data_IF_130830479321
#
_entry.id   IF_130830479321
#
_cell.length_a   1.000
_cell.length_b   1.000
_cell.length_c   1.000
_cell.angle_alpha   90.00
_cell.angle_beta   90.00
_cell.angle_gamma   90.00
#
_symmetry.space_group_name_H-M   'P 1'
#
loop_
_entity.id
_entity.type
_entity.pdbx_description
1 polymer ?
#
# COMPACT_ATOMS: atom_id res chain seq x y z
N UNK A 1 -9.01 -110.98 115.57
CA UNK A 1 -8.03 -110.06 116.10
C UNK A 1 -9.21 -108.59 116.11
N UNK A 2 -9.10 -108.45 117.32
CA UNK A 2 -9.16 -108.03 118.74
C UNK A 2 -9.83 -108.02 119.53
N UNK A 3 -10.65 -108.79 120.47
CA UNK A 3 -9.95 -109.14 121.74
C UNK A 3 -10.46 -107.70 122.75
N UNK A 4 -11.27 -107.81 123.59
CA UNK A 4 -12.11 -108.54 124.53
C UNK A 4 -13.15 -107.93 125.35
N UNK A 5 -14.00 -108.24 125.61
CA UNK A 5 -14.53 -109.43 126.35
C UNK A 5 -14.57 -108.76 127.95
N UNK A 6 -15.06 -109.68 129.10
CA UNK A 6 -16.77 -109.57 129.31
C UNK A 6 -16.89 -108.87 130.87
N UNK A 7 -18.12 -109.63 131.65
CA UNK A 7 -18.16 -109.87 132.88
C UNK A 7 -18.63 -108.78 133.51
N UNK A 8 -18.98 -109.82 134.43
CA UNK A 8 -20.71 -110.53 134.89
C UNK A 8 -20.95 -110.38 136.63
N UNK A 9 -21.74 -110.74 136.71
CA UNK A 9 -22.50 -111.37 137.99
C UNK A 9 -22.34 -110.28 139.05
N UNK A 10 -23.72 -110.08 140.17
CA UNK A 10 -24.66 -111.73 140.41
C UNK A 10 -24.97 -111.10 142.05
N UNK A 11 -26.33 -111.21 141.78
CA UNK A 11 -26.95 -111.38 143.44
C UNK A 11 -27.13 -110.45 143.77
N UNK A 12 -27.70 -109.75 145.07
CA UNK A 12 -28.83 -110.48 145.34
C UNK A 12 -29.68 -109.18 147.00
N UNK A 13 -30.73 -109.10 146.97
CA UNK A 13 -31.33 -108.74 148.25
C UNK A 13 -30.51 -107.83 149.18
N UNK A 14 -30.78 -106.86 150.08
CA UNK A 14 -32.21 -106.55 150.16
C UNK A 14 -32.34 -104.76 150.50
N UNK A 15 -33.87 -103.68 150.18
CA UNK A 15 -33.28 -102.83 150.36
C UNK A 15 -34.66 -101.47 149.55
N UNK A 16 -35.90 -102.00 149.82
CA UNK A 16 -37.09 -101.36 148.94
C UNK A 16 -37.00 -100.24 149.51
N UNK A 17 -37.92 -99.42 148.45
CA UNK A 17 -38.28 -97.68 148.86
C UNK A 17 -37.19 -96.49 148.35
N UNK A 18 -36.02 -97.04 148.24
CA UNK A 18 -35.30 -95.68 147.91
C UNK A 18 -35.15 -95.58 145.93
N UNK A 19 -34.87 -97.14 145.35
CA UNK A 19 -34.52 -97.26 144.12
C UNK A 19 -35.62 -96.40 143.09
N UNK A 20 -36.86 -96.63 143.19
CA UNK A 20 -38.31 -96.02 142.23
C UNK A 20 -37.77 -94.49 142.20
N UNK A 21 -37.24 -93.78 142.76
CA UNK A 21 -37.30 -92.39 142.94
C UNK A 21 -36.18 -92.13 141.59
N UNK A 22 -35.08 -92.54 142.11
CA UNK A 22 -34.00 -92.31 141.04
C UNK A 22 -34.11 -93.01 139.51
N UNK A 23 -35.15 -93.90 139.53
CA UNK A 23 -35.49 -94.52 138.01
C UNK A 23 -36.34 -93.23 137.46
N UNK A 24 -37.11 -92.57 137.70
CA UNK A 24 -37.58 -91.66 137.46
C UNK A 24 -37.10 -90.33 136.58
N UNK A 25 -36.17 -89.79 137.69
CA UNK A 25 -35.21 -88.31 137.10
C UNK A 25 -34.48 -88.84 136.15
N UNK A 26 -33.84 -89.99 135.55
CA UNK A 26 -33.24 -90.80 134.98
C UNK A 26 -34.03 -90.73 133.71
N UNK A 27 -35.43 -90.92 133.25
CA UNK A 27 -36.25 -91.10 132.51
C UNK A 27 -36.56 -89.80 131.96
N UNK A 28 -36.74 -88.64 133.21
CA UNK A 28 -37.00 -87.21 132.57
C UNK A 28 -35.95 -86.89 132.02
N UNK A 29 -34.13 -86.82 132.45
CA UNK A 29 -33.18 -86.50 131.90
C UNK A 29 -33.14 -87.12 130.18
N UNK A 30 -33.14 -88.43 130.08
CA UNK A 30 -33.35 -89.31 128.48
C UNK A 30 -34.39 -88.15 127.30
N UNK A 31 -35.42 -87.90 127.97
CA UNK A 31 -36.76 -87.10 127.22
C UNK A 31 -35.84 -85.86 126.86
N UNK A 32 -35.59 -85.02 127.50
CA UNK A 32 -35.20 -83.84 127.06
C UNK A 32 -33.63 -83.91 126.36
N UNK A 33 -32.57 -84.95 126.23
CA UNK A 33 -31.37 -85.08 125.23
C UNK A 33 -32.24 -85.54 123.94
N UNK A 34 -33.41 -86.29 123.92
CA UNK A 34 -33.91 -86.58 122.41
C UNK A 34 -34.32 -84.87 121.76
N UNK A 35 -35.18 -84.47 122.55
CA UNK A 35 -35.71 -82.95 122.12
C UNK A 35 -34.08 -82.50 121.61
N UNK A 36 -33.79 -81.83 122.25
CA UNK A 36 -32.12 -81.28 121.59
C UNK A 36 -31.78 -81.77 120.32
N UNK A 37 -31.75 -83.21 120.02
CA UNK A 37 -31.12 -83.82 118.93
C UNK A 37 -32.08 -83.55 117.67
N UNK A 38 -33.44 -83.30 117.86
CA UNK A 38 -34.51 -83.27 117.03
C UNK A 38 -34.71 -81.52 116.55
N UNK A 39 -34.21 -80.51 117.56
CA UNK A 39 -34.13 -79.29 117.03
C UNK A 39 -33.14 -78.97 116.23
N UNK A 40 -31.63 -79.87 116.07
CA UNK A 40 -30.86 -79.45 115.57
C UNK A 40 -30.65 -80.14 114.34
N UNK A 41 -31.44 -81.15 114.08
CA UNK A 41 -31.70 -81.86 112.70
C UNK A 41 -32.48 -80.71 112.17
N UNK A 42 -33.64 -80.44 112.13
CA UNK A 42 -34.21 -78.97 111.93
C UNK A 42 -33.81 -78.02 111.18
N UNK A 43 -33.19 -77.49 112.14
CA UNK A 43 -32.22 -76.14 111.85
C UNK A 43 -31.04 -76.42 110.63
N UNK A 44 -30.50 -77.45 110.52
CA UNK A 44 -29.20 -77.67 109.31
C UNK A 44 -30.39 -78.39 108.11
N UNK A 45 -31.83 -78.59 108.23
CA UNK A 45 -32.71 -79.14 106.79
C UNK A 45 -33.10 -77.52 106.38
N UNK A 46 -33.62 -76.56 107.23
CA UNK A 46 -33.84 -74.98 106.70
C UNK A 46 -32.48 -74.00 106.18
N UNK A 47 -31.54 -74.28 106.53
CA UNK A 47 -30.39 -73.60 106.18
C UNK A 47 -30.11 -74.20 104.54
N UNK A 48 -29.85 -75.66 103.93
CA UNK A 48 -29.66 -75.99 103.06
C UNK A 48 -30.49 -75.88 101.83
N UNK A 49 -31.87 -75.58 102.26
CA UNK A 49 -33.17 -74.97 101.33
C UNK A 49 -33.31 -73.74 101.24
N UNK A 50 -32.66 -72.79 102.21
CA UNK A 50 -32.69 -71.27 101.65
C UNK A 50 -31.47 -71.55 100.63
N UNK A 51 -30.41 -72.19 100.40
CA UNK A 51 -29.26 -71.79 99.55
C UNK A 51 -29.32 -72.63 98.24
N UNK A 52 -30.36 -73.86 98.27
CA UNK A 52 -30.60 -74.02 96.46
C UNK A 52 -31.89 -73.40 96.14
N UNK A 53 -32.50 -72.41 96.72
CA UNK A 53 -33.62 -71.74 95.69
C UNK A 53 -32.97 -70.18 95.46
N UNK A 54 -31.45 -69.66 96.21
CA UNK A 54 -30.88 -68.55 95.57
C UNK A 54 -30.15 -68.74 94.38
N UNK A 55 -29.51 -70.02 94.32
CA UNK A 55 -28.89 -71.17 93.39
C UNK A 55 -30.16 -71.10 91.89
N UNK A 56 -31.24 -71.22 92.47
CA UNK A 56 -32.38 -71.37 90.87
C UNK A 56 -32.70 -70.14 90.72
N UNK A 57 -32.92 -68.78 91.14
CA UNK A 57 -33.05 -67.43 90.94
C UNK A 57 -32.28 -66.88 89.96
N UNK A 58 -31.00 -67.30 90.37
CA UNK A 58 -30.24 -66.39 90.21
C UNK A 58 -29.92 -67.13 88.58
N UNK A 59 -30.31 -68.27 87.92
CA UNK A 59 -29.48 -68.88 87.15
C UNK A 59 -31.13 -68.71 86.04
N UNK A 60 -32.32 -68.18 86.04
CA UNK A 60 -33.61 -68.18 85.32
C UNK A 60 -33.19 -66.32 84.99
N UNK A 61 -32.63 -65.55 85.62
CA UNK A 61 -32.60 -64.18 85.14
C UNK A 61 -31.52 -64.16 84.13
N UNK A 62 -30.49 -64.69 83.88
CA UNK A 62 -29.45 -64.81 83.52
C UNK A 62 -29.72 -64.71 82.23
N UNK A 63 -30.53 -66.44 81.62
CA UNK A 63 -30.92 -66.79 80.70
C UNK A 63 -32.23 -66.40 79.79
N UNK A 64 -33.05 -65.44 80.78
CA UNK A 64 -34.43 -64.46 79.83
C UNK A 64 -33.29 -63.30 79.37
N UNK A 65 -32.04 -62.80 79.90
CA UNK A 65 -31.24 -61.81 79.63
C UNK A 65 -30.47 -61.96 78.50
N UNK A 66 -29.96 -63.11 78.38
CA UNK A 66 -29.20 -63.57 77.57
C UNK A 66 -29.79 -63.33 75.78
N UNK A 67 -31.03 -64.14 75.92
CA UNK A 67 -32.11 -64.14 75.05
C UNK A 67 -32.69 -62.59 74.67
N UNK A 68 -32.61 -61.75 74.97
CA UNK A 68 -33.22 -60.48 75.23
C UNK A 68 -32.56 -59.84 73.99
N UNK A 69 -30.69 -60.20 74.75
CA UNK A 69 -29.71 -59.47 74.02
C UNK A 69 -29.38 -60.04 72.64
N UNK A 70 -29.39 -61.44 72.44
CA UNK A 70 -29.47 -61.62 70.95
C UNK A 70 -30.37 -61.47 70.23
N UNK A 71 -31.57 -61.19 70.66
CA UNK A 71 -32.59 -60.82 69.65
C UNK A 71 -32.84 -59.24 69.27
N UNK A 72 -32.08 -58.45 70.47
CA UNK A 72 -31.73 -57.16 69.87
C UNK A 72 -30.82 -57.23 69.08
N UNK A 73 -29.52 -57.84 69.09
CA UNK A 73 -28.49 -57.71 68.74
C UNK A 73 -28.79 -58.13 66.92
N UNK A 74 -29.76 -59.16 66.82
CA UNK A 74 -30.39 -59.70 65.66
C UNK A 74 -30.95 -58.71 65.12
N UNK A 75 -32.15 -57.95 65.66
CA UNK A 75 -32.91 -57.10 64.85
C UNK A 75 -32.39 -56.01 64.60
N UNK A 76 -30.95 -55.26 65.60
CA UNK A 76 -30.11 -54.45 64.75
C UNK A 76 -29.11 -54.32 63.92
N UNK A 77 -28.75 -56.13 64.10
CA UNK A 77 -27.78 -56.52 62.37
C UNK A 77 -28.94 -55.96 61.09
N UNK A 78 -29.84 -56.72 61.49
CA UNK A 78 -30.93 -56.86 60.17
C UNK A 78 -31.16 -55.06 59.54
N UNK A 79 -31.37 -54.67 60.83
CA UNK A 79 -31.13 -53.35 60.37
C UNK A 79 -30.32 -52.56 59.88
N UNK A 80 -29.12 -52.58 60.51
CA UNK A 80 -27.37 -51.90 60.08
C UNK A 80 -27.73 -52.55 58.22
N UNK A 81 -27.47 -54.08 58.74
CA UNK A 81 -27.64 -54.85 57.00
C UNK A 81 -28.45 -54.16 55.76
N UNK A 82 -30.26 -54.07 56.41
CA UNK A 82 -31.03 -53.16 55.40
C UNK A 82 -30.63 -52.34 55.01
N UNK A 83 -30.05 -51.03 55.90
CA UNK A 83 -29.62 -49.65 55.78
C UNK A 83 -28.56 -49.77 54.48
N UNK A 84 -27.41 -50.75 55.10
CA UNK A 84 -25.93 -50.59 53.89
C UNK A 84 -27.09 -51.20 52.38
N UNK A 85 -27.68 -52.10 52.28
CA UNK A 85 -28.18 -52.79 51.21
C UNK A 85 -28.71 -51.82 50.60
N UNK A 86 -29.83 -51.18 51.43
CA UNK A 86 -30.18 -49.77 50.57
C UNK A 86 -28.89 -48.36 50.44
N UNK A 87 -27.82 -48.17 51.19
CA UNK A 87 -27.53 -47.09 50.73
C UNK A 87 -26.11 -47.42 49.29
N UNK A 88 -26.07 -48.84 49.20
CA UNK A 88 -25.32 -49.13 48.54
C UNK A 88 -25.91 -49.32 47.09
N UNK A 89 -27.02 -49.74 47.38
CA UNK A 89 -28.29 -49.17 46.38
C UNK A 89 -28.20 -48.27 45.39
N UNK A 90 -28.50 -46.65 46.50
CA UNK A 90 -28.28 -45.60 46.37
C UNK A 90 -26.78 -45.07 45.71
N UNK A 91 -25.80 -45.60 46.24
CA UNK A 91 -24.84 -45.46 45.48
C UNK A 91 -24.37 -45.59 44.41
N UNK A 92 -24.87 -46.99 44.41
CA UNK A 92 -25.05 -47.79 42.72
C UNK A 92 -25.57 -46.56 41.58
N UNK A 93 -27.09 -45.88 42.35
CA UNK A 93 -27.93 -45.50 41.06
C UNK A 93 -27.25 -44.11 41.40
N UNK A 94 -26.93 -43.48 42.05
CA UNK A 94 -25.88 -41.98 41.91
C UNK A 94 -24.72 -42.09 41.63
N UNK A 95 -24.16 -43.23 41.03
CA UNK A 95 -22.61 -43.54 40.65
C UNK A 95 -23.72 -43.53 38.88
N UNK A 96 -24.22 -44.75 38.68
CA UNK A 96 -24.65 -44.31 37.33
C UNK A 96 -25.43 -43.47 36.97
N UNK A 97 -26.18 -42.85 37.67
CA UNK A 97 -26.82 -40.95 37.24
C UNK A 97 -25.68 -40.38 36.82
N UNK A 98 -24.59 -39.92 37.96
CA UNK A 98 -23.82 -39.16 37.24
C UNK A 98 -22.36 -39.88 36.50
N UNK A 99 -22.58 -41.06 36.20
CA UNK A 99 -21.68 -41.79 34.65
C UNK A 99 -22.19 -40.98 33.78
N UNK A 100 -23.71 -40.92 33.52
CA UNK A 100 -24.86 -40.50 32.78
C UNK A 100 -24.75 -39.05 32.49
N UNK A 101 -24.95 -38.32 33.56
CA UNK A 101 -24.21 -36.78 33.62
C UNK A 101 -23.27 -36.95 32.95
N UNK A 102 -22.03 -37.43 33.15
CA UNK A 102 -20.79 -37.15 33.29
C UNK A 102 -20.46 -37.43 31.16
N UNK A 103 -21.24 -38.33 30.95
CA UNK A 103 -21.19 -39.25 29.47
C UNK A 103 -21.84 -38.25 28.58
N UNK A 104 -23.06 -37.45 29.11
CA UNK A 104 -23.64 -36.30 28.43
C UNK A 104 -23.00 -35.05 28.19
N UNK A 105 -22.27 -34.41 29.28
CA UNK A 105 -21.30 -33.68 29.50
C UNK A 105 -20.30 -33.70 28.30
N UNK A 106 -19.87 -34.75 28.45
CA UNK A 106 -18.56 -35.00 27.30
C UNK A 106 -18.58 -35.39 25.97
N UNK A 107 -20.08 -35.47 25.33
CA UNK A 107 -20.67 -35.53 24.10
C UNK A 107 -21.09 -34.43 24.10
N UNK A 108 -21.75 -33.61 24.82
CA UNK A 108 -22.11 -31.98 25.10
C UNK A 108 -20.74 -31.30 24.50
N UNK A 109 -19.67 -31.39 24.95
CA UNK A 109 -18.45 -30.87 25.29
C UNK A 109 -18.03 -30.97 23.66
N UNK A 110 -17.99 -32.11 23.48
CA UNK A 110 -17.32 -32.76 21.84
C UNK A 110 -17.55 -32.19 20.98
N UNK A 111 -19.16 -32.30 21.19
CA UNK A 111 -19.98 -31.45 19.92
C UNK A 111 -19.52 -29.66 19.69
N UNK A 112 -19.76 -29.32 20.63
CA UNK A 112 -19.37 -28.02 21.56
C UNK A 112 -17.71 -27.40 20.43
N UNK A 113 -17.12 -28.51 20.46
CA UNK A 113 -15.43 -28.54 19.81
C UNK A 113 -15.47 -28.74 19.19
N UNK A 114 -16.13 -29.74 18.10
CA UNK A 114 -16.22 -29.72 16.55
C UNK A 114 -17.23 -28.39 16.08
N UNK A 115 -18.27 -27.78 16.81
CA UNK A 115 -18.34 -26.53 16.37
C UNK A 115 -18.13 -25.31 16.02
N UNK A 116 -16.64 -24.95 17.33
CA UNK A 116 -15.55 -24.28 17.58
C UNK A 116 -14.89 -24.29 16.73
N UNK A 117 -14.32 -25.83 16.31
CA UNK A 117 -13.27 -25.92 15.08
C UNK A 117 -13.55 -25.55 13.83
N UNK A 118 -15.02 -25.64 13.47
CA UNK A 118 -15.49 -25.37 12.32
C UNK A 118 -15.71 -23.75 12.09
N UNK A 119 -15.97 -23.07 13.23
CA UNK A 119 -16.19 -21.86 13.31
C UNK A 119 -14.84 -21.27 13.15
N UNK A 120 -13.84 -21.84 13.67
CA UNK A 120 -12.60 -21.47 13.83
C UNK A 120 -11.63 -21.40 12.04
N UNK A 121 -11.77 -22.50 11.59
CA UNK A 121 -11.72 -22.95 10.20
C UNK A 121 -12.66 -21.78 9.18
N UNK A 122 -13.80 -21.76 9.36
CA UNK A 122 -14.61 -20.54 8.63
C UNK A 122 -14.11 -19.09 9.00
N UNK A 123 -13.64 -19.10 10.19
CA UNK A 123 -13.25 -17.32 10.54
C UNK A 123 -11.96 -16.98 10.07
N UNK A 124 -11.05 -18.45 9.72
CA UNK A 124 -9.71 -18.84 9.14
C UNK A 124 -9.64 -17.99 7.58
N UNK A 125 -11.03 -18.91 6.80
CA UNK A 125 -11.25 -18.80 5.48
C UNK A 125 -11.50 -16.97 5.00
N UNK A 126 -12.26 -16.65 6.20
CA UNK A 126 -12.90 -15.24 5.53
C UNK A 126 -12.18 -14.38 6.33
N UNK A 127 -10.87 -14.27 7.20
CA UNK A 127 -9.98 -13.89 7.42
C UNK A 127 -9.14 -13.68 5.94
N UNK A 128 -9.02 -15.04 5.70
CA UNK A 128 -7.55 -14.81 4.32
C UNK A 128 -8.47 -13.91 3.12
N UNK A 129 -9.86 -14.24 3.15
CA UNK A 129 -10.23 -13.26 1.84
C UNK A 129 -9.79 -12.12 1.86
N UNK A 130 -10.47 -11.88 3.63
CA UNK A 130 -10.56 -10.47 3.61
C UNK A 130 -8.97 -9.84 3.58
N UNK A 131 -7.93 -10.26 3.76
CA UNK A 131 -6.43 -10.07 3.27
C UNK A 131 -6.06 -9.70 2.41
N UNK A 132 -6.80 -10.79 1.42
CA UNK A 132 -6.39 -10.49 -0.29
C UNK A 132 -7.24 -9.52 -0.43
N UNK A 133 -8.50 -9.13 -0.54
CA UNK A 133 -9.15 -7.81 -1.13
C UNK A 133 -8.39 -6.65 -0.32
N UNK A 134 -8.00 -6.84 1.12
CA UNK A 134 -7.18 -5.28 1.15
C UNK A 134 -6.12 -5.11 0.44
N UNK A 135 -4.77 -6.16 0.01
CA UNK A 135 -4.14 -6.56 -0.34
C UNK A 135 -4.43 -6.08 -1.90
N UNK A 136 -5.33 -6.55 -2.62
CA UNK A 136 -5.51 -5.80 -4.21
C UNK A 136 -5.99 -4.43 -3.93
N UNK A 137 -6.56 -4.16 -3.01
CA UNK A 137 -6.80 -2.49 -2.78
C UNK A 137 -5.74 -1.72 -2.15
N UNK A 138 -4.80 -2.17 -1.77
CA UNK A 138 -3.08 -1.46 -1.77
C UNK A 138 -2.43 -1.42 -2.76
N UNK A 139 -2.70 -2.55 -3.64
CA UNK A 139 -2.11 -2.39 -5.25
C UNK A 139 -2.88 -1.67 -5.73
N UNK A 140 -4.32 -1.88 -6.26
CA UNK A 140 -4.73 -1.02 -6.89
C UNK A 140 -4.56 0.73 -7.07
N UNK A 141 -4.13 1.29 -5.37
CA UNK A 141 -3.57 2.48 -4.87
C UNK A 141 -2.95 2.75 -5.67
N UNK A 142 -1.13 1.63 -5.35
CA UNK A 142 0.07 2.21 -5.52
C UNK A 142 -0.03 1.97 -7.21
N UNK A 143 -0.68 0.95 -7.89
CA UNK A 143 -0.73 1.25 -9.39
C UNK A 143 -1.20 2.64 -9.94
N UNK A 144 -2.21 3.53 -8.85
CA UNK A 144 -2.84 4.54 -9.63
C UNK A 144 -1.88 5.67 -9.69
N UNK A 145 -1.16 5.51 -8.44
CA UNK A 145 -0.17 6.41 -8.26
C UNK A 145 1.15 6.70 -9.10
N UNK A 146 1.65 5.30 -9.02
CA UNK A 146 2.76 4.79 -10.39
C UNK A 146 2.39 5.16 -11.67
N UNK A 147 1.19 4.65 -12.05
CA UNK A 147 1.14 5.28 -13.63
C UNK A 147 0.76 6.58 -13.73
N UNK A 148 -0.14 7.17 -13.14
CA UNK A 148 -0.27 8.88 -12.81
C UNK A 148 1.19 9.39 -12.98
N UNK A 149 2.19 9.57 -12.09
CA UNK A 149 3.26 9.57 -12.15
C UNK A 149 4.29 9.64 -13.70
N UNK A 150 4.46 8.38 -14.01
CA UNK A 150 4.77 7.88 -15.27
C UNK A 150 4.07 8.27 -16.16
N UNK A 151 2.47 8.64 -16.63
CA UNK A 151 2.15 9.66 -17.39
C UNK A 151 2.27 10.74 -17.47
N UNK A 152 2.49 11.47 -16.29
CA UNK A 152 3.21 13.00 -16.14
C UNK A 152 4.55 12.99 -17.16
N UNK A 153 5.22 12.17 -15.73
CA UNK A 153 6.67 12.29 -17.05
C UNK A 153 6.81 12.13 -17.99
N UNK A 154 5.54 11.24 -18.72
CA UNK A 154 6.40 11.01 -20.12
C UNK A 154 5.65 12.55 -21.25
N UNK A 155 4.26 12.85 -20.40
CA UNK A 155 3.66 14.07 -21.06
C UNK A 155 4.65 15.37 -21.23
N UNK A 156 5.58 15.36 -20.00
CA UNK A 156 6.12 16.67 -19.81
C UNK A 156 7.78 16.40 -20.28
N UNK A 157 8.13 15.15 -20.84
CA UNK A 157 8.96 14.69 -21.59
C UNK A 157 8.83 14.97 -23.04
N UNK A 158 7.63 14.50 -23.06
CA UNK A 158 7.20 14.96 -24.94
C UNK A 158 7.23 16.58 -25.62
N UNK A 159 6.73 16.93 -24.19
CA UNK A 159 6.85 18.46 -23.94
C UNK A 159 7.82 19.43 -24.46
N UNK A 160 9.13 18.70 -23.59
CA UNK A 160 10.10 18.83 -23.83
C UNK A 160 11.00 19.06 -25.08
N UNK A 161 10.78 17.59 -25.74
CA UNK A 161 11.02 17.83 -27.14
C UNK A 161 10.27 18.29 -27.71
N UNK A 162 9.11 18.97 -27.79
CA UNK A 162 7.95 19.46 -29.38
C UNK A 162 9.24 21.32 -28.91
N UNK A 163 9.62 21.22 -27.82
CA UNK A 163 10.27 23.14 -27.36
C UNK A 163 11.87 22.51 -28.00
N UNK A 164 12.42 21.68 -27.83
CA UNK A 164 13.78 21.33 -28.53
C UNK A 164 13.90 21.17 -29.99
N UNK A 165 13.03 20.69 -30.33
CA UNK A 165 12.58 20.42 -31.88
C UNK A 165 12.41 21.58 -32.32
N UNK A 166 11.85 22.83 -31.71
CA UNK A 166 11.28 23.89 -32.22
C UNK A 166 12.29 24.90 -32.16
N UNK A 167 13.37 25.14 -31.48
CA UNK A 167 14.64 25.52 -31.18
C UNK A 167 15.32 25.51 -32.53
N UNK A 168 15.80 24.02 -32.61
CA UNK A 168 16.40 23.99 -33.19
C UNK A 168 16.26 24.31 -35.14
N UNK A 169 14.82 23.88 -34.83
CA UNK A 169 14.00 24.47 -36.34
C UNK A 169 13.92 25.84 -36.63
N UNK A 170 13.83 26.48 -35.58
CA UNK A 170 13.72 28.10 -35.47
C UNK A 170 14.63 28.80 -36.06
N UNK A 171 15.77 28.24 -35.48
CA UNK A 171 17.34 28.23 -35.65
C UNK A 171 17.91 28.26 -37.49
N UNK A 172 17.37 27.06 -37.53
CA UNK A 172 17.67 26.75 -39.36
C UNK A 172 16.88 27.71 -40.08
N UNK A 173 15.69 27.89 -39.82
CA UNK A 173 14.89 28.85 -40.83
C UNK A 173 15.21 30.17 -40.46
N UNK A 174 15.77 30.98 -39.38
CA UNK A 174 16.29 31.89 -39.26
C UNK A 174 17.96 31.80 -39.67
N UNK A 175 18.99 31.37 -39.73
CA UNK A 175 20.34 30.97 -40.88
C UNK A 175 19.62 31.20 -42.07
N UNK A 176 18.59 30.45 -42.62
CA UNK A 176 17.94 30.45 -43.87
C UNK A 176 17.83 32.00 -44.46
N UNK A 177 16.89 32.52 -43.75
CA UNK A 177 16.26 33.92 -44.48
C UNK A 177 17.83 34.62 -43.87
N UNK A 178 18.81 34.68 -43.29
CA UNK A 178 19.27 35.57 -43.39
C UNK A 178 20.19 35.59 -44.39
N UNK A 179 20.96 34.00 -44.73
CA UNK A 179 21.39 34.24 -45.85
C UNK A 179 20.59 34.67 -47.17
N UNK A 180 19.76 34.63 -47.24
CA UNK A 180 18.76 35.24 -48.70
C UNK A 180 19.06 36.67 -48.46
N UNK A 181 18.56 37.21 -47.19
CA UNK A 181 19.06 38.66 -47.11
C UNK A 181 20.11 38.77 -47.38
N UNK A 182 21.52 38.45 -47.35
CA UNK A 182 22.47 38.56 -47.41
C UNK A 182 22.85 38.57 -48.64
N UNK A 183 22.36 37.39 -49.79
CA UNK A 183 22.10 37.35 -51.07
C UNK A 183 21.52 38.29 -52.20
N UNK A 184 20.18 39.26 -51.44
CA UNK A 184 19.88 40.24 -51.88
C UNK A 184 20.43 41.94 -51.97
N UNK A 185 21.51 41.74 -50.47
CA UNK A 185 22.52 42.51 -50.32
C UNK A 185 23.52 42.99 -51.42
N UNK A 186 24.00 41.55 -51.59
CA UNK A 186 24.93 41.37 -52.43
C UNK A 186 24.83 41.94 -54.32
N UNK A 187 23.42 41.05 -54.71
CA UNK A 187 22.59 41.34 -55.69
C UNK A 187 22.48 42.93 -55.74
N UNK A 188 21.94 43.66 -54.45
CA UNK A 188 21.57 45.21 -54.54
C UNK A 188 23.14 45.81 -55.18
N UNK A 189 24.47 45.29 -54.20
CA UNK A 189 25.30 45.72 -54.14
C UNK A 189 25.95 45.85 -56.00
N UNK A 190 25.92 44.65 -56.37
CA UNK A 190 26.50 44.50 -57.67
C UNK A 190 26.15 44.98 -58.67
N UNK A 191 24.19 45.08 -58.54
CA UNK A 191 23.93 46.03 -59.73
C UNK A 191 24.44 47.49 -59.53
N UNK A 192 24.64 48.01 -58.10
CA UNK A 192 24.71 49.43 -57.64
C UNK A 192 26.22 49.39 -58.69
N UNK A 193 27.34 48.68 -58.43
CA UNK A 193 28.33 48.45 -58.83
C UNK A 193 28.57 48.73 -60.53
N UNK A 194 27.88 47.98 -61.22
CA UNK A 194 27.48 47.83 -62.67
C UNK A 194 26.83 49.13 -63.40
N UNK A 195 25.89 49.79 -62.75
CA UNK A 195 25.70 50.79 -62.80
C UNK A 195 26.68 52.44 -62.31
N UNK A 196 27.34 51.88 -61.79
CA UNK A 196 28.50 53.16 -61.22
C UNK A 196 29.00 53.13 -62.92
N UNK A 197 29.75 51.82 -63.00
CA UNK A 197 30.50 51.57 -64.40
C UNK A 197 29.85 51.76 -65.84
N UNK A 198 28.92 51.71 -65.83
CA UNK A 198 28.15 52.40 -67.09
C UNK A 198 28.34 53.90 -67.31
N UNK A 199 27.63 54.70 -65.47
CA UNK A 199 28.09 56.45 -65.96
C UNK A 199 29.21 56.57 -66.28
N UNK A 200 30.42 56.04 -65.61
CA UNK A 200 31.96 56.92 -65.93
C UNK A 200 32.05 56.63 -67.36
N UNK A 201 31.82 55.03 -68.10
CA UNK A 201 31.92 55.03 -69.26
C UNK A 201 31.49 55.81 -70.35
N UNK A 202 29.24 56.11 -69.78
CA UNK A 202 28.73 57.13 -70.40
C UNK A 202 29.37 58.55 -70.55
N UNK A 203 29.65 58.65 -69.26
CA UNK A 203 30.31 60.32 -69.02
C UNK A 203 31.55 60.31 -69.80
N UNK A 204 32.76 59.29 -70.00
CA UNK A 204 33.83 58.93 -70.56
C UNK A 204 33.37 59.76 -72.01
N UNK A 205 32.77 58.74 -72.41
CA UNK A 205 32.19 58.86 -73.76
C UNK A 205 31.84 60.06 -74.38
N UNK A 206 31.07 60.96 -73.48
CA UNK A 206 30.18 62.40 -73.33
C UNK A 206 31.76 63.22 -73.84
N UNK A 207 32.52 63.41 -72.59
CA UNK A 207 33.64 64.13 -72.88
C UNK A 207 34.58 63.78 -74.06
N UNK A 208 34.60 62.67 -74.27
CA UNK A 208 35.30 62.53 -75.68
C UNK A 208 34.76 63.20 -76.74
N UNK A 209 33.32 62.98 -77.03
CA UNK A 209 32.80 64.01 -78.05
C UNK A 209 32.49 64.96 -78.15
N UNK A 210 32.81 65.52 -76.69
CA UNK A 210 33.24 67.01 -76.62
C UNK A 210 34.23 67.69 -77.09
N UNK A 211 34.94 66.99 -76.56
CA UNK A 211 36.41 67.04 -77.18
C UNK A 211 36.78 67.61 -78.46
N UNK A 212 36.45 66.49 -79.17
CA UNK A 212 36.56 65.85 -80.85
C UNK A 212 35.23 67.57 -81.18
N UNK A 213 34.46 67.53 -80.85
CA UNK A 213 33.56 68.36 -81.48
C UNK A 213 34.52 69.56 -81.51
N UNK A 214 34.62 69.95 -80.33
CA UNK A 214 35.64 71.49 -80.05
C UNK A 214 37.16 71.67 -81.13
N UNK A 215 37.21 70.35 -81.06
CA UNK A 215 38.75 70.38 -81.95
C UNK A 215 38.25 70.49 -83.41
N UNK A 216 37.03 69.76 -84.05
CA UNK A 216 36.82 69.86 -85.61
C UNK A 216 36.33 71.19 -85.80
N UNK A 217 35.67 72.17 -84.92
CA UNK A 217 35.13 73.24 -84.91
C UNK A 217 36.58 74.12 -84.92
N UNK A 218 37.59 74.03 -84.00
CA UNK A 218 38.64 75.09 -83.80
C UNK A 218 39.08 74.71 -85.45
N UNK A 219 39.60 74.14 -85.60
CA UNK A 219 40.33 73.53 -86.84
C UNK A 219 39.68 74.45 -87.91
N UNK A 220 38.31 73.97 -88.28
CA UNK A 220 37.20 75.05 -89.10
C UNK A 220 37.48 76.45 -88.98
N UNK A 221 37.24 77.04 -87.86
CA UNK A 221 37.54 78.23 -87.45
C UNK A 221 39.21 78.61 -88.12
N UNK A 222 40.09 78.31 -87.74
CA UNK A 222 40.95 78.31 -87.80
C UNK A 222 41.40 78.43 -89.42
N UNK A 223 40.82 77.46 -90.21
CA UNK A 223 41.20 77.56 -91.72
C UNK A 223 40.27 78.70 -91.96
N UNK A 224 39.11 79.30 -91.41
CA UNK A 224 38.23 80.20 -91.53
C UNK A 224 39.21 81.73 -91.92
N UNK A 225 39.92 82.08 -90.79
CA UNK A 225 40.93 82.74 -89.74
C UNK A 225 42.09 83.18 -91.38
N UNK A 226 42.83 81.92 -91.63
CA UNK A 226 43.40 81.85 -93.00
C UNK A 226 42.85 82.67 -93.99
N UNK A 227 41.73 82.30 -94.46
CA UNK A 227 41.13 82.40 -95.63
C UNK A 227 41.05 84.39 -95.49
N UNK A 228 40.31 84.65 -93.91
CA UNK A 228 40.24 86.26 -93.82
C UNK A 228 41.18 87.07 -93.90
N UNK A 229 42.36 86.14 -93.14
CA UNK A 229 43.54 86.99 -93.24
C UNK A 229 44.57 87.08 -95.09
N UNK A 230 43.60 86.55 -95.96
CA UNK A 230 44.06 86.88 -97.08
C UNK A 230 42.99 88.05 -97.61
N UNK A 231 42.69 88.32 -97.10
CA UNK A 231 41.96 90.04 -97.59
C UNK A 231 42.68 91.03 -97.30
N UNK A 232 42.94 91.83 -98.99
CA UNK A 232 44.01 92.69 -98.97
C UNK A 232 43.12 94.20 -98.20
N UNK A 233 42.28 94.41 -98.15
CA UNK A 233 41.86 95.47 -97.46
C UNK A 233 41.62 95.31 -96.14
N UNK A 234 42.54 96.04 -95.12
CA UNK A 234 42.40 95.91 -93.48
C UNK A 234 41.12 96.26 -92.52
N UNK A 235 40.53 96.68 -93.08
CA UNK A 235 38.99 96.69 -92.43
C UNK A 235 38.32 95.92 -92.93
N UNK A 236 37.98 95.51 -93.92
CA UNK A 236 37.48 94.50 -94.35
C UNK A 236 38.00 92.90 -93.64
N UNK A 237 39.14 93.15 -94.18
CA UNK A 237 39.57 92.01 -93.10
C UNK A 237 39.58 91.50 -91.25
N UNK A 238 39.43 92.84 -91.01
CA UNK A 238 39.39 92.81 -89.41
C UNK A 238 37.97 92.25 -89.23
N UNK A 239 36.70 93.34 -89.71
CA UNK A 239 35.51 93.11 -90.20
C UNK A 239 35.29 91.87 -90.25
N UNK A 240 35.76 90.90 -91.06
CA UNK A 240 35.25 89.50 -91.12
C UNK A 240 36.57 88.60 -90.53
N UNK A 241 37.66 89.23 -89.24
CA UNK A 241 37.86 88.62 -88.10
C UNK A 241 37.06 88.41 -87.00
N UNK A 242 36.38 89.67 -86.40
CA UNK A 242 35.73 89.96 -85.39
C UNK A 242 34.24 89.06 -85.70
N UNK A 243 34.05 88.91 -86.83
CA UNK A 243 32.34 88.15 -87.29
C UNK A 243 33.12 86.69 -86.72
N UNK A 244 34.56 86.12 -87.41
CA UNK A 244 34.50 84.95 -87.21
C UNK A 244 34.58 84.37 -85.85
N UNK A 245 35.36 85.63 -85.06
CA UNK A 245 35.52 84.81 -83.38
C UNK A 245 34.11 85.28 -82.53
N UNK A 246 33.26 86.31 -83.01
CA UNK A 246 31.93 85.92 -82.70
C UNK A 246 30.96 85.04 -82.74
N UNK A 247 31.33 84.11 -83.86
CA UNK A 247 30.54 83.03 -84.26
C UNK A 247 31.56 81.60 -83.52
N UNK A 248 32.75 81.83 -83.34
CA UNK A 248 33.39 80.59 -82.72
C UNK A 248 33.08 81.05 -81.31
N UNK A 249 32.61 82.13 -80.31
CA UNK A 249 32.23 81.96 -79.02
C UNK A 249 30.55 81.22 -79.15
N UNK A 250 29.87 81.72 -80.28
CA UNK A 250 28.55 81.41 -79.90
C UNK A 250 28.72 80.11 -80.05
N UNK A 251 29.14 78.83 -81.15
CA UNK A 251 29.23 77.46 -81.82
C UNK A 251 30.02 76.99 -80.35
N UNK A 252 31.17 77.41 -79.55
CA UNK A 252 31.29 76.89 -78.61
C UNK A 252 30.34 76.88 -77.57
N UNK A 253 29.81 77.50 -77.16
CA UNK A 253 28.74 77.77 -76.18
C UNK A 253 27.69 77.33 -76.55
N UNK A 254 27.45 76.46 -77.71
CA UNK A 254 26.37 75.76 -78.16
C UNK A 254 26.84 74.36 -78.04
N UNK A 255 28.10 73.88 -78.54
CA UNK A 255 29.00 72.56 -77.96
C UNK A 255 28.19 72.73 -76.24
N UNK A 256 28.81 73.20 -75.69
CA UNK A 256 28.67 73.28 -74.44
C UNK A 256 27.54 73.00 -73.44
N UNK A 257 26.68 73.70 -74.10
CA UNK A 257 25.57 73.80 -73.50
C UNK A 257 24.47 72.21 -73.57
N UNK A 258 24.86 72.02 -75.09
CA UNK A 258 24.38 70.95 -75.12
C UNK A 258 24.98 69.45 -74.98
N UNK A 259 26.27 69.57 -74.51
CA UNK A 259 27.17 68.02 -73.49
C UNK A 259 26.37 68.63 -71.96
N UNK A 260 26.16 69.64 -71.66
CA UNK A 260 25.74 69.80 -70.04
C UNK A 260 24.11 68.93 -70.26
N UNK A 261 23.35 69.29 -71.17
CA UNK A 261 22.28 68.78 -71.02
C UNK A 261 21.93 67.28 -70.88
N UNK A 262 23.50 67.19 -72.38
CA UNK A 262 23.50 65.01 -72.22
C UNK A 262 23.49 64.67 -71.30
N UNK A 263 24.46 65.99 -70.20
CA UNK A 263 25.51 64.77 -68.64
C UNK A 263 24.28 64.98 -68.13
N UNK A 264 23.39 66.53 -68.05
CA UNK A 264 22.43 66.42 -67.08
C UNK A 264 21.03 65.39 -66.78
N UNK A 265 20.56 64.75 -68.61
CA UNK A 265 19.99 63.49 -68.76
C UNK A 265 20.26 62.62 -68.76
N UNK A 266 21.44 62.14 -68.72
CA UNK A 266 22.85 60.85 -67.88
C UNK A 266 22.44 60.54 -66.73
N UNK A 267 22.62 61.59 -65.62
CA UNK A 267 22.49 61.72 -63.97
C UNK A 267 21.11 61.57 -63.50
N UNK A 268 19.72 62.40 -64.10
CA UNK A 268 18.79 62.06 -64.11
C UNK A 268 18.46 60.11 -64.36
N UNK A 269 18.80 59.70 -65.32
CA UNK A 269 18.12 58.87 -65.92
C UNK A 269 19.08 57.63 -64.39
N UNK A 270 20.25 57.78 -64.57
CA UNK A 270 21.03 57.00 -63.40
C UNK A 270 20.32 56.92 -62.14
N UNK A 271 20.06 58.43 -61.83
CA UNK A 271 19.00 58.20 -60.14
C UNK A 271 18.22 57.68 -60.21
N UNK A 272 17.15 58.13 -61.31
CA UNK A 272 16.18 56.60 -61.47
C UNK A 272 16.40 55.55 -61.46
N UNK A 273 17.39 55.09 -62.03
CA UNK A 273 17.89 53.73 -62.25
C UNK A 273 18.46 53.06 -60.91
N UNK A 274 18.97 53.73 -60.03
CA UNK A 274 19.25 53.57 -58.98
C UNK A 274 18.27 53.47 -57.57
N UNK A 275 17.48 54.24 -57.96
CA UNK A 275 16.25 54.08 -56.91
C UNK A 275 15.51 53.22 -57.19
N UNK A 276 15.24 52.49 -58.66
CA UNK A 276 14.50 51.12 -59.32
C UNK A 276 14.92 50.37 -58.53
N UNK A 277 16.55 50.04 -58.26
CA UNK A 277 17.28 48.90 -57.73
C UNK A 277 16.93 48.98 -56.42
N UNK A 278 17.19 50.03 -55.46
CA UNK A 278 17.38 50.28 -54.15
C UNK A 278 15.81 49.78 -53.37
N UNK A 279 14.80 50.32 -53.98
CA UNK A 279 13.20 50.11 -54.09
C UNK A 279 12.64 48.69 -53.78
N UNK A 280 13.52 48.29 -55.22
CA UNK A 280 13.50 46.88 -55.74
C UNK A 280 13.94 45.67 -54.43
N UNK A 281 15.21 45.89 -53.90
CA UNK A 281 15.49 45.41 -53.27
C UNK A 281 15.24 45.62 -51.87
N UNK A 282 14.71 46.49 -51.62
CA UNK A 282 13.92 46.73 -50.38
C UNK A 282 12.47 46.20 -50.00
N UNK A 283 11.59 46.04 -51.55
CA UNK A 283 10.55 45.14 -51.24
C UNK A 283 10.99 43.19 -51.09
N UNK A 284 11.81 43.34 -51.69
CA UNK A 284 12.75 41.61 -51.75
C UNK A 284 12.99 41.78 -50.05
N UNK A 285 13.40 42.43 -49.47
CA UNK A 285 13.57 42.67 -47.76
C UNK A 285 12.31 41.90 -47.16
N UNK A 286 11.57 43.22 -47.67
CA UNK A 286 10.65 43.31 -46.78
C UNK A 286 9.43 42.00 -47.00
N UNK A 287 9.47 41.42 -48.16
CA UNK A 287 8.49 40.18 -48.39
C UNK A 287 8.97 39.07 -47.43
N UNK A 288 11.24 39.00 -47.57
CA UNK A 288 11.37 38.05 -47.24
C UNK A 288 11.31 38.29 -45.95
N UNK A 289 11.03 39.07 -44.83
CA UNK A 289 10.56 39.18 -43.59
C UNK A 289 9.49 39.02 -43.14
N UNK A 290 8.49 39.05 -43.57
CA UNK A 290 7.08 38.57 -43.56
C UNK A 290 7.21 37.40 -44.25
N UNK A 291 7.64 36.44 -44.94
CA UNK A 291 7.94 35.07 -45.33
C UNK A 291 8.46 34.13 -43.88
N UNK A 292 9.71 35.08 -43.46
CA UNK A 292 9.94 34.67 -42.24
C UNK A 292 8.92 34.80 -40.69
N UNK A 293 8.55 35.55 -40.99
CA UNK A 293 7.52 35.39 -39.63
C UNK A 293 6.42 34.89 -39.67
N UNK A 294 5.94 34.30 -40.93
CA UNK A 294 4.72 33.50 -40.86
C UNK A 294 5.34 32.40 -40.97
N UNK A 295 6.43 31.66 -41.37
CA UNK A 295 7.05 30.18 -41.23
C UNK A 295 7.23 30.29 -39.69
N UNK A 296 7.49 31.26 -38.90
CA UNK A 296 8.01 31.18 -37.43
C UNK A 296 6.78 30.87 -36.37
N UNK A 297 5.60 31.76 -37.19
CA UNK A 297 4.34 31.46 -36.52
C UNK A 297 3.95 30.49 -36.84
N UNK A 298 4.01 29.27 -38.05
CA UNK A 298 3.41 28.32 -38.32
C UNK A 298 4.44 27.34 -37.52
N UNK A 299 5.49 27.55 -37.42
CA UNK A 299 6.74 26.78 -36.40
C UNK A 299 5.60 26.76 -34.76
N UNK A 300 5.77 27.79 -34.46
CA UNK A 300 4.87 27.98 -33.05
C UNK A 300 3.84 27.35 -33.02
N UNK A 301 2.86 27.49 -34.06
CA UNK A 301 1.17 27.07 -34.19
C UNK A 301 1.39 25.28 -34.02
N UNK A 302 2.49 24.58 -34.67
CA UNK A 302 2.73 23.35 -34.52
C UNK A 302 3.09 22.97 -32.98
N UNK A 303 4.06 23.79 -32.73
CA UNK A 303 4.64 23.30 -31.29
C UNK A 303 3.62 23.07 -30.58
N UNK A 304 2.62 24.49 -30.25
CA UNK A 304 1.55 24.25 -29.62
C UNK A 304 0.39 22.99 -29.85
N UNK A 305 0.27 22.98 -31.26
CA UNK A 305 -0.44 21.72 -31.07
C UNK A 305 -0.20 20.17 -31.05
N UNK A 306 1.19 20.01 -31.11
CA UNK A 306 2.22 18.60 -30.71
C UNK A 306 1.98 18.68 -28.71
N UNK A 307 2.21 19.59 -28.22
CA UNK A 307 2.40 20.28 -26.75
C UNK A 307 0.70 19.86 -26.12
N UNK A 308 -0.27 20.28 -26.84
CA UNK A 308 -1.50 19.93 -26.83
C UNK A 308 -2.31 18.62 -26.77
N UNK A 309 -1.71 17.63 -28.23
CA UNK A 309 -1.81 16.59 -28.63
C UNK A 309 -1.12 15.40 -26.91
N UNK A 310 -0.21 16.17 -26.47
CA UNK A 310 0.33 15.04 -25.49
C UNK A 310 0.30 15.07 -24.51
N UNK A 311 -0.85 16.72 -23.65
CA UNK A 311 -1.83 16.76 -23.13
C UNK A 311 -2.86 16.16 -22.92
N UNK A 312 -3.81 15.60 -24.20
CA UNK A 312 -4.96 14.87 -24.45
C UNK A 312 -4.35 13.36 -24.45
N UNK A 313 -3.25 12.91 -25.10
CA UNK A 313 -3.02 11.68 -24.36
C UNK A 313 -2.49 11.25 -23.18
N UNK A 314 -1.90 12.02 -22.62
CA UNK A 314 -1.93 12.02 -20.79
C UNK A 314 -3.25 12.11 -20.43
N UNK A 315 -3.71 13.08 -20.87
CA UNK A 315 -5.28 13.12 -20.27
C UNK A 315 -6.64 11.35 -20.20
N UNK A 316 -6.09 11.35 -21.68
CA UNK A 316 -6.69 10.23 -21.76
C UNK A 316 -6.44 8.55 -20.67
N UNK A 317 -4.85 8.70 -20.99
CA UNK A 317 -4.26 7.60 -20.45
C UNK A 317 -4.64 7.68 -18.39
N UNK A 318 -4.98 8.46 -18.24
CA UNK A 318 -5.48 9.08 -16.95
C UNK A 318 -6.59 8.36 -16.52
N UNK A 319 -7.82 8.92 -17.16
CA UNK A 319 -9.02 8.32 -17.19
C UNK A 319 -9.26 6.83 -17.48
N UNK A 320 -8.35 6.23 -17.93
CA UNK A 320 -8.28 4.90 -17.78
C UNK A 320 -7.69 4.18 -16.98
N UNK A 321 -6.88 5.01 -15.73
CA UNK A 321 -6.40 4.13 -14.12
C UNK A 321 -7.62 3.82 -13.74
N UNK A 322 -8.49 4.69 -13.42
CA UNK A 322 -9.80 3.63 -12.67
C UNK A 322 -10.01 2.36 -13.35
N UNK A 323 -10.30 2.59 -14.20
CA UNK A 323 -11.16 0.97 -14.49
C UNK A 323 -10.01 0.18 -14.65
N UNK A 324 -8.50 0.34 -14.89
CA UNK A 324 -7.76 -0.55 -14.35
C UNK A 324 -7.59 -1.42 -12.65
N UNK A 325 -7.37 0.18 -12.13
CA UNK A 325 -8.04 -0.20 -10.49
C UNK A 325 -9.06 -0.88 -10.11
N UNK A 326 -9.98 -0.94 -10.76
CA UNK A 326 -11.32 -1.84 -10.63
C UNK A 326 -10.80 -2.87 -10.90
N UNK A 327 -10.51 -3.61 -11.66
CA UNK A 327 -9.68 -4.86 -12.48
C UNK A 327 -9.09 -5.33 -11.21
N UNK A 328 -8.12 -4.80 -10.95
CA UNK A 328 -7.26 -4.90 -9.68
C UNK A 328 -8.03 -5.65 -8.44
N UNK A 329 -8.35 -4.55 -8.10
CA UNK A 329 -9.86 -4.69 -6.54
C UNK A 329 -10.71 -6.06 -6.92
N UNK A 330 -11.37 -5.98 -7.68
CA UNK A 330 -11.71 -7.72 -8.35
C UNK A 330 -11.12 -8.44 -8.84
N UNK A 331 -9.87 -8.72 -9.05
CA UNK A 331 -8.86 -9.71 -9.16
C UNK A 331 -9.26 -10.17 -10.48
N UNK A 332 -10.20 -9.58 -11.72
CA UNK A 332 -11.07 -9.93 -12.85
C UNK A 332 -8.94 -10.28 -13.77
N UNK A 333 -8.13 -9.37 -13.63
CA UNK A 333 -6.97 -9.64 -14.00
C UNK A 333 -5.66 -10.65 -13.55
N UNK A 334 -6.03 -11.29 -12.52
CA UNK A 334 -5.00 -13.07 -11.98
C UNK A 334 -5.16 -14.14 -12.54
N UNK A 335 -6.24 -14.33 -13.35
CA UNK A 335 -6.56 -15.64 -13.41
C UNK A 335 -5.58 -15.93 -14.66
N UNK A 336 -4.63 -15.37 -16.00
CA UNK A 336 -3.45 -15.50 -16.15
C UNK A 336 -2.13 -15.33 -16.23
N UNK A 337 -1.64 -15.16 -15.06
CA UNK A 337 -0.03 -15.18 -14.59
C UNK A 337 0.10 -15.81 -13.47
N UNK A 338 -0.05 -17.25 -13.50
CA UNK A 338 0.31 -17.70 -12.80
C UNK A 338 1.47 -18.23 -13.24
N UNK A 339 2.86 -17.18 -12.88
CA UNK A 339 4.20 -17.28 -13.96
C UNK A 339 4.55 -16.19 -13.10
N UNK A 340 5.73 -16.68 -11.84
CA UNK A 340 6.62 -16.12 -11.11
C UNK A 340 7.03 -14.67 -11.87
N UNK A 341 6.81 -14.19 -9.92
CA UNK A 341 7.57 -13.35 -9.41
C UNK A 341 8.83 -14.20 -8.88
N UNK A 342 9.62 -14.35 -9.61
CA UNK A 342 11.09 -14.90 -9.08
C UNK A 342 12.21 -13.94 -9.21
N UNK A 343 12.46 -13.42 -7.87
CA UNK A 343 13.37 -12.47 -7.75
C UNK A 343 14.83 -13.52 -8.16
N UNK A 344 15.24 -13.41 -9.05
CA UNK A 344 16.51 -13.98 -9.54
C UNK A 344 17.86 -12.75 -9.14
N UNK A 345 18.08 -12.95 -7.75
CA UNK A 345 19.36 -11.94 -7.27
C UNK A 345 20.22 -13.17 -8.16
N UNK A 346 21.22 -12.92 -9.23
CA UNK A 346 22.25 -13.46 -9.17
C UNK A 346 23.51 -12.78 -8.81
N UNK A 347 24.01 -13.15 -8.14
CA UNK A 347 25.10 -12.94 -7.36
C UNK A 347 26.38 -13.83 -7.95
#
# INVERSE_FOLDING_TARGET
>A
MEENHPRNYKKAKKGERGYMRAQFEKSQELVMRERKKIEEKKAKHEVQKQEEMKTREQALIQDEAAKAAVEAEKKEYRKKEAQRKEEIIKMKKQRDEDAKKRAQINESLKKEDEKNKKLMEDTHRINKIKDRIERRKTEAKIFGHEAEASIKSERDRRKLLEDSAFIQKSREIKTGFQKKRGDIDNEEKAQLQELAELSRSEKLKLTALEQQKKSDMQYDFRRRRLLAGSIPDAYAQRKETMEIDAQERSETSKIEAQMRKAVSDLEANLTKRRFEIETFSRRKRDKLAQDERQTLIDLENQKLAGKKSAEEEAGRKIREIPKKQKEIIEGSGEEKSGGVFGWTVDV
#
